data_IF_563227854980
#
_entry.id   IF_563227854980
#
_cell.length_a   1.000
_cell.length_b   1.000
_cell.length_c   1.000
_cell.angle_alpha   90.00
_cell.angle_beta   90.00
_cell.angle_gamma   90.00
#
_symmetry.space_group_name_H-M   'P 1'
#
loop_
_entity.id
_entity.type
_entity.pdbx_description
1 polymer ?
#
# COMPACT_ATOMS: atom_id res chain seq x y z
N UNK A 1 32.85 65.93 -30.30
CA UNK A 1 32.47 65.18 -29.03
C UNK A 1 32.65 63.58 -28.78
N UNK A 2 33.74 63.50 -27.88
CA UNK A 2 33.53 62.59 -27.48
C UNK A 2 32.54 61.66 -26.18
N UNK A 3 31.42 60.84 -26.34
CA UNK A 3 31.05 60.63 -25.13
C UNK A 3 31.83 59.21 -24.75
N UNK A 4 31.72 59.18 -23.56
CA UNK A 4 32.92 58.50 -22.68
C UNK A 4 32.06 57.49 -22.98
N UNK A 5 32.96 56.09 -22.72
CA UNK A 5 32.62 54.60 -22.63
C UNK A 5 32.22 54.06 -20.93
N UNK A 6 30.91 54.29 -20.73
CA UNK A 6 30.81 54.16 -19.32
C UNK A 6 30.82 52.52 -19.48
N UNK A 7 32.03 52.20 -18.32
CA UNK A 7 32.58 50.89 -18.30
C UNK A 7 31.87 49.98 -17.41
N UNK A 8 30.74 49.67 -18.24
CA UNK A 8 30.17 48.55 -16.95
C UNK A 8 30.70 47.18 -16.30
N UNK A 9 30.96 47.24 -15.02
CA UNK A 9 31.71 46.46 -14.28
C UNK A 9 30.59 45.65 -13.68
N UNK A 10 30.36 44.62 -14.13
CA UNK A 10 29.58 43.68 -13.59
C UNK A 10 29.74 43.17 -12.28
N UNK A 11 28.77 43.58 -11.02
CA UNK A 11 29.39 43.60 -10.07
C UNK A 11 29.24 42.06 -9.54
N UNK A 12 30.17 41.58 -9.75
CA UNK A 12 30.34 39.99 -9.31
C UNK A 12 29.49 39.40 -7.46
N UNK A 13 28.60 38.61 -7.94
CA UNK A 13 27.88 38.37 -6.50
C UNK A 13 28.61 37.81 -5.55
N UNK A 14 28.07 38.26 -4.66
CA UNK A 14 29.36 38.27 -3.25
C UNK A 14 28.77 36.63 -2.52
N UNK A 15 30.25 35.93 -2.61
CA UNK A 15 30.07 34.39 -2.08
C UNK A 15 28.84 33.93 -1.23
N UNK A 16 28.94 35.04 -0.14
CA UNK A 16 27.57 34.91 0.74
C UNK A 16 26.22 35.09 0.14
N UNK A 17 25.90 35.45 -1.22
CA UNK A 17 25.16 35.78 -2.04
C UNK A 17 24.49 34.23 -2.56
N UNK A 18 25.66 33.76 -3.46
CA UNK A 18 25.60 32.59 -3.67
C UNK A 18 25.41 31.59 -3.11
N UNK A 19 26.12 31.14 -1.68
CA UNK A 19 25.59 30.15 -0.96
C UNK A 19 24.46 30.45 -0.30
N UNK A 20 23.56 31.56 -0.11
CA UNK A 20 22.37 31.76 0.53
C UNK A 20 21.51 30.84 -0.83
N UNK A 21 21.64 31.57 -1.78
CA UNK A 21 21.13 31.09 -3.33
C UNK A 21 20.97 29.63 -2.85
N UNK A 22 22.08 29.19 -3.09
CA UNK A 22 22.37 27.29 -3.06
C UNK A 22 21.55 26.93 -1.86
N UNK A 23 22.16 27.19 -0.90
CA UNK A 23 20.98 26.88 0.06
C UNK A 23 19.42 27.19 0.19
N UNK A 24 18.61 27.52 -0.15
CA UNK A 24 17.40 28.46 -0.56
C UNK A 24 17.12 27.47 -1.86
N UNK A 25 17.48 26.79 -2.99
CA UNK A 25 17.32 25.97 -3.96
C UNK A 25 17.38 24.66 -3.20
N UNK A 26 18.60 24.25 -2.42
CA UNK A 26 18.89 22.73 -2.01
C UNK A 26 17.55 22.34 -1.21
N UNK A 27 17.12 23.52 0.00
CA UNK A 27 15.87 23.43 0.52
C UNK A 27 14.93 23.34 -0.23
N UNK A 28 14.77 23.57 -1.37
CA UNK A 28 13.37 23.75 -2.12
C UNK A 28 12.99 21.91 -2.66
N UNK A 29 14.42 22.07 -3.45
CA UNK A 29 14.82 20.42 -4.22
C UNK A 29 14.16 19.37 -2.90
N UNK A 30 14.84 19.49 -2.23
CA UNK A 30 14.57 18.50 -0.91
C UNK A 30 13.33 18.75 -0.48
N UNK A 31 12.32 19.54 -0.20
CA UNK A 31 11.65 19.88 -0.13
C UNK A 31 10.45 19.47 -1.08
N UNK A 32 10.30 19.59 -2.76
CA UNK A 32 9.97 19.30 -3.72
C UNK A 32 9.91 17.61 -3.78
N UNK A 33 11.06 17.14 -3.28
CA UNK A 33 11.36 15.95 -3.79
C UNK A 33 10.92 14.68 -2.46
N UNK A 34 10.93 15.56 -0.99
CA UNK A 34 9.72 14.19 -0.23
C UNK A 34 8.39 14.85 -0.50
N UNK A 35 7.87 15.62 -0.75
CA UNK A 35 6.15 16.09 -1.52
C UNK A 35 5.84 14.91 -2.46
N UNK A 36 6.91 15.11 -3.73
CA UNK A 36 6.57 14.01 -4.33
C UNK A 36 7.22 12.69 -4.08
N UNK A 37 7.45 11.92 -3.24
CA UNK A 37 7.46 10.95 -2.78
C UNK A 37 6.52 10.26 -1.81
N UNK A 38 6.24 11.08 -0.68
CA UNK A 38 5.26 11.56 0.49
C UNK A 38 3.73 11.19 -0.22
N UNK A 39 3.67 11.43 -1.43
CA UNK A 39 2.38 12.22 -2.40
C UNK A 39 2.37 10.76 -3.24
N UNK A 40 3.18 9.96 -3.61
CA UNK A 40 3.18 8.21 -4.34
C UNK A 40 2.09 7.33 -3.77
N UNK A 41 1.08 7.28 -4.25
CA UNK A 41 0.00 6.35 -3.36
C UNK A 41 1.03 4.65 -4.18
N UNK A 42 1.04 4.51 -2.74
CA UNK A 42 1.40 2.98 -2.39
C UNK A 42 0.69 2.13 -3.22
N UNK A 43 1.40 1.08 -3.75
CA UNK A 43 0.54 -0.07 -4.56
C UNK A 43 -0.73 -0.65 -3.80
N UNK A 44 -0.77 -0.62 -2.91
CA UNK A 44 -1.94 -0.45 -1.72
C UNK A 44 -3.16 0.63 -1.94
N UNK A 45 -2.64 1.36 -2.11
CA UNK A 45 -3.57 2.75 -2.10
C UNK A 45 -4.39 2.81 -3.54
N UNK A 46 -3.39 2.64 -4.84
CA UNK A 46 -3.67 2.40 -5.59
C UNK A 46 -4.81 1.33 -6.11
N UNK A 47 -4.62 0.01 -5.58
CA UNK A 47 -5.17 -1.06 -5.71
C UNK A 47 -6.39 -0.62 -5.13
N UNK A 48 -6.40 0.13 -3.81
CA UNK A 48 -7.93 0.38 -3.17
C UNK A 48 -8.62 1.41 -4.06
N UNK A 49 -8.21 2.19 -4.66
CA UNK A 49 -9.04 3.13 -5.48
C UNK A 49 -9.86 2.14 -6.84
N UNK A 50 -8.74 1.12 -7.34
CA UNK A 50 -9.47 0.19 -8.58
C UNK A 50 -10.46 -0.76 -8.00
N UNK A 51 -10.67 -0.51 -6.54
CA UNK A 51 -11.66 -1.40 -5.76
C UNK A 51 -12.97 -0.45 -5.82
N UNK A 52 -12.69 0.80 -5.84
CA UNK A 52 -13.66 2.23 -5.92
C UNK A 52 -13.63 2.20 -4.68
N UNK A 53 -12.59 2.62 -3.74
CA UNK A 53 -12.80 3.17 -2.31
C UNK A 53 -12.33 4.50 -2.63
N UNK A 54 -12.44 5.95 -1.86
CA UNK A 54 -12.33 6.95 -2.53
C UNK A 54 -10.74 7.14 -1.83
N UNK A 55 -10.38 8.19 -2.35
CA UNK A 55 -8.80 8.86 -2.17
C UNK A 55 -8.55 9.49 -0.66
N UNK A 56 -10.11 10.21 -0.41
CA UNK A 56 -9.98 11.06 0.73
C UNK A 56 -11.52 10.81 1.41
N UNK A 57 -11.57 10.93 2.85
CA UNK A 57 -12.88 10.88 3.50
C UNK A 57 -13.10 9.21 3.51
N UNK A 58 -15.21 8.89 2.72
CA UNK A 58 -15.39 8.30 2.79
C UNK A 58 -17.05 8.72 1.29
N UNK A 59 -17.17 7.59 0.76
CA UNK A 59 -18.27 7.26 0.08
C UNK A 59 -19.22 6.50 0.82
N UNK A 60 -20.51 6.88 0.74
CA UNK A 60 -21.45 5.99 1.01
C UNK A 60 -22.45 5.63 0.00
N UNK A 61 -22.76 4.36 -0.15
CA UNK A 61 -24.14 4.16 -1.45
C UNK A 61 -24.77 2.69 -0.86
N UNK A 62 -25.92 2.53 -1.72
CA UNK A 62 -27.03 1.51 -1.09
C UNK A 62 -26.51 0.44 -1.93
N UNK A 63 -26.47 -0.97 -1.13
CA UNK A 63 -26.55 -1.88 -2.10
C UNK A 63 -27.92 -3.07 -1.52
N UNK A 64 -28.90 -2.93 -2.66
CA UNK A 64 -30.20 -3.81 -1.95
C UNK A 64 -30.71 -2.96 -0.80
N UNK A 65 -31.11 -3.91 0.42
CA UNK A 65 -31.30 -3.32 1.50
C UNK A 65 -30.31 -2.53 2.31
N UNK A 66 -28.79 -2.48 2.45
CA UNK A 66 -27.79 -2.25 2.83
C UNK A 66 -27.01 -0.75 2.60
N UNK A 67 -27.29 -0.02 3.28
CA UNK A 67 -26.34 1.11 3.45
C UNK A 67 -25.05 0.98 3.61
N UNK A 68 -23.91 1.11 2.65
CA UNK A 68 -22.65 0.43 2.92
C UNK A 68 -21.51 1.92 2.73
N UNK A 69 -20.83 2.14 3.64
CA UNK A 69 -19.38 3.29 4.10
C UNK A 69 -18.39 2.43 3.82
N UNK A 70 -17.82 3.01 2.78
CA UNK A 70 -16.26 2.40 2.34
C UNK A 70 -15.47 3.79 2.17
N UNK A 71 -14.15 3.62 3.34
CA UNK A 71 -13.28 4.86 3.72
C UNK A 71 -12.03 4.91 3.18
N UNK A 72 -11.60 5.56 2.73
CA UNK A 72 -10.52 6.35 2.07
C UNK A 72 -9.20 4.68 2.49
N UNK A 73 -9.13 4.43 3.36
CA UNK A 73 -8.38 3.28 4.11
C UNK A 73 -8.22 1.77 4.03
N UNK A 74 -9.78 1.81 3.37
CA UNK A 74 -10.32 0.18 3.51
C UNK A 74 -11.15 0.12 4.33
N UNK A 75 -11.44 1.05 5.37
CA UNK A 75 -12.96 0.70 6.42
C UNK A 75 -13.80 0.68 5.91
N UNK A 76 -14.44 -0.65 6.16
CA UNK A 76 -16.18 -0.31 5.87
C UNK A 76 -16.93 -0.66 6.82
N UNK A 77 -18.03 -0.34 6.91
CA UNK A 77 -19.64 -0.10 7.61
C UNK A 77 -20.46 -0.80 6.73
N UNK A 78 -21.21 -1.44 7.10
CA UNK A 78 -22.38 -1.91 6.44
C UNK A 78 -23.45 -1.76 7.62
N UNK A 79 -24.67 -1.39 7.17
CA UNK A 79 -26.25 -0.84 7.58
C UNK A 79 -27.25 -1.58 7.25
N UNK A 80 -27.37 -2.97 7.94
CA UNK A 80 -28.64 -3.63 7.06
C UNK A 80 -30.06 -3.62 8.00
N UNK A 81 -31.34 -3.00 7.86
CA UNK A 81 -32.32 -2.73 8.70
C UNK A 81 -31.68 -1.75 10.26
N UNK A 82 -31.55 -2.34 11.20
CA UNK A 82 -31.05 -1.67 12.43
C UNK A 82 -29.93 -2.36 13.06
N UNK A 83 -29.61 -3.62 12.03
CA UNK A 83 -28.15 -3.56 12.74
C UNK A 83 -27.08 -3.21 11.92
N UNK A 84 -25.73 -3.08 12.32
CA UNK A 84 -24.34 -2.57 11.82
C UNK A 84 -23.35 -2.85 12.12
N UNK A 85 -22.64 -3.34 11.18
CA UNK A 85 -21.62 -4.09 10.72
C UNK A 85 -20.51 -3.32 10.72
N UNK A 86 -19.01 -2.96 11.76
CA UNK A 86 -17.57 -2.32 11.70
C UNK A 86 -16.75 -3.73 11.06
N UNK A 87 -16.45 -3.24 9.84
CA UNK A 87 -14.94 -3.64 9.50
C UNK A 87 -14.15 -2.65 9.47
N UNK A 88 -13.09 -3.10 10.58
CA UNK A 88 -12.07 -2.00 10.72
C UNK A 88 -10.82 -2.29 10.50
N UNK A 89 -10.66 -3.36 10.37
CA UNK A 89 -9.46 -3.46 9.42
C UNK A 89 -9.33 -3.14 8.21
N UNK A 90 -7.95 -2.22 7.79
CA UNK A 90 -7.57 -1.59 6.98
C UNK A 90 -7.05 -2.43 6.25
N UNK A 91 -6.89 -2.26 4.68
CA UNK A 91 -6.19 -2.95 3.64
C UNK A 91 -4.48 -3.02 3.97
N UNK A 92 -3.67 -1.78 5.18
CA UNK A 92 -2.81 -1.77 5.10
C UNK A 92 -2.02 -2.28 6.26
N UNK A 93 -3.58 -2.53 7.73
CA UNK A 93 -3.21 -3.63 8.43
C UNK A 93 -3.20 -4.90 8.05
N UNK A 94 -4.35 -5.31 7.17
CA UNK A 94 -4.24 -6.58 6.63
C UNK A 94 -2.81 -7.16 5.41
N UNK A 95 -2.57 -6.12 5.04
CA UNK A 95 -0.99 -6.30 4.35
C UNK A 95 0.16 -6.90 5.61
N UNK A 96 -0.24 -5.70 6.45
CA UNK A 96 1.09 -6.09 7.20
C UNK A 96 0.72 -7.40 8.36
N UNK A 97 -0.38 -7.93 8.33
CA UNK A 97 -0.59 -9.23 9.34
C UNK A 97 -0.35 -10.12 8.55
N UNK A 98 -0.48 -10.14 7.05
CA UNK A 98 -0.72 -11.10 6.10
C UNK A 98 1.10 -11.33 6.13
N UNK A 99 2.10 -10.56 5.92
CA UNK A 99 3.37 -10.63 6.04
C UNK A 99 3.61 -11.20 7.24
N UNK A 100 3.50 -10.62 8.72
CA UNK A 100 3.90 -11.54 9.98
C UNK A 100 3.16 -12.82 10.29
N UNK A 101 2.25 -13.44 9.33
CA UNK A 101 1.73 -14.68 8.77
C UNK A 101 3.07 -15.34 8.80
N UNK A 102 3.64 -15.01 7.52
CA UNK A 102 4.47 -15.69 6.83
C UNK A 102 6.11 -15.54 7.48
N UNK A 103 6.15 -14.33 8.19
CA UNK A 103 7.61 -14.25 8.65
C UNK A 103 8.60 -15.26 9.72
N UNK A 104 7.47 -16.07 10.48
CA UNK A 104 8.45 -16.78 11.09
C UNK A 104 8.52 -18.84 10.44
N UNK A 105 7.87 -18.68 9.10
CA UNK A 105 7.75 -19.54 8.04
C UNK A 105 8.92 -19.26 7.39
N UNK A 106 9.08 -18.03 7.23
CA UNK A 106 10.55 -17.76 6.17
C UNK A 106 11.63 -17.88 7.43
N UNK A 107 11.38 -17.55 8.22
CA UNK A 107 12.99 -17.66 9.19
C UNK A 107 13.20 -18.80 9.37
N UNK A 108 12.57 -19.90 9.88
CA UNK A 108 12.23 -21.69 9.86
C UNK A 108 13.35 -22.14 8.60
N UNK A 109 12.68 -21.61 7.30
CA UNK A 109 13.61 -21.88 5.96
C UNK A 109 14.87 -21.56 6.30
N UNK A 110 14.57 -19.89 6.34
CA UNK A 110 16.74 -19.71 6.52
C UNK A 110 17.23 -20.62 7.56
N UNK A 111 16.71 -20.45 8.49
CA UNK A 111 17.77 -21.50 9.60
C UNK A 111 18.01 -22.94 9.38
N UNK A 112 17.30 -23.56 8.21
CA UNK A 112 17.54 -24.88 7.79
C UNK A 112 18.46 -24.81 6.45
N UNK A 113 18.79 -23.59 6.19
CA UNK A 113 19.22 -23.03 4.45
C UNK A 113 18.91 -23.55 3.30
N UNK A 114 17.08 -23.59 3.62
CA UNK A 114 16.58 -23.51 2.40
C UNK A 114 16.10 -22.33 1.68
N UNK A 115 16.87 -22.14 0.60
CA UNK A 115 16.99 -21.04 -0.30
C UNK A 115 15.22 -20.88 -0.83
N UNK A 116 14.50 -20.73 -0.05
CA UNK A 116 12.86 -20.57 -0.07
C UNK A 116 12.49 -19.35 0.65
N UNK A 117 11.54 -18.66 -0.11
CA UNK A 117 11.04 -17.10 0.78
C UNK A 117 9.51 -17.26 0.61
N UNK A 118 8.46 -16.95 0.80
CA UNK A 118 7.71 -16.25 1.39
C UNK A 118 7.08 -14.85 1.36
N UNK A 119 6.61 -14.60 0.52
CA UNK A 119 6.21 -13.13 0.14
C UNK A 119 4.84 -12.60 -0.02
N UNK A 120 4.01 -11.72 0.25
CA UNK A 120 2.93 -10.99 0.16
C UNK A 120 2.66 -9.79 -1.33
N UNK A 121 1.86 -10.13 -2.23
CA UNK A 121 2.06 -8.82 -3.58
C UNK A 121 1.03 -8.00 -3.05
N UNK A 122 1.12 -6.31 -2.42
CA UNK A 122 -0.06 -6.06 -2.32
C UNK A 122 -0.30 -5.09 -3.11
N UNK A 123 -0.14 -5.78 -4.53
CA UNK A 123 -0.52 -5.01 -5.53
C UNK A 123 -1.95 -6.25 -5.98
N UNK A 124 -1.82 -6.89 -5.46
CA UNK A 124 -2.81 -8.28 -5.54
C UNK A 124 -4.10 -8.14 -4.51
N UNK A 125 -4.27 -7.35 -3.96
CA UNK A 125 -5.51 -6.66 -2.90
C UNK A 125 -6.57 -6.78 -3.70
N UNK A 126 -7.35 -8.38 -2.91
CA UNK A 126 -8.91 -8.42 -3.48
C UNK A 126 -9.81 -7.89 -2.22
N UNK A 127 -11.08 -7.79 -2.59
CA UNK A 127 -12.19 -8.06 -2.11
C UNK A 127 -12.94 -9.49 -1.52
N UNK A 128 -12.95 -10.13 -0.87
CA UNK A 128 -14.01 -11.23 -0.69
C UNK A 128 -15.03 -11.22 0.29
N UNK A 129 -15.98 -11.53 0.13
CA UNK A 129 -17.30 -12.25 0.54
C UNK A 129 -17.07 -13.57 1.07
N UNK A 130 -17.30 -13.61 2.46
CA UNK A 130 -17.26 -15.62 2.81
C UNK A 130 -18.31 -15.44 3.52
N UNK A 131 -19.35 -17.00 4.32
CA UNK A 131 -20.13 -16.87 5.08
C UNK A 131 -20.00 -16.53 6.06
N UNK A 132 -18.64 -16.31 6.59
CA UNK A 132 -17.88 -15.26 8.08
C UNK A 132 -17.67 -14.50 7.83
N UNK A 133 -17.74 -13.59 7.30
CA UNK A 133 -17.54 -12.05 6.68
C UNK A 133 -16.94 -11.49 5.95
N UNK A 134 -16.69 -10.36 5.71
CA UNK A 134 -15.47 -9.87 4.53
C UNK A 134 -13.93 -10.26 4.81
N UNK A 135 -13.33 -10.03 4.02
CA UNK A 135 -11.86 -10.50 4.15
C UNK A 135 -11.25 -9.13 2.85
N UNK A 136 -9.75 -9.19 3.31
CA UNK A 136 -8.99 -8.93 2.35
C UNK A 136 -8.01 -9.58 1.91
N UNK A 137 -8.00 -10.08 0.92
CA UNK A 137 -7.03 -11.01 0.12
C UNK A 137 -5.94 -10.94 -0.42
N UNK A 138 -5.07 -11.46 -0.29
CA UNK A 138 -3.90 -10.91 -1.06
C UNK A 138 -3.13 -12.29 -1.81
N UNK A 139 -2.56 -12.77 -3.06
CA UNK A 139 -1.47 -13.70 -3.24
C UNK A 139 -0.26 -13.58 -2.75
N UNK A 140 0.02 -14.77 -2.52
CA UNK A 140 1.67 -15.14 -1.67
C UNK A 140 2.22 -15.99 -2.50
N UNK A 141 3.51 -15.13 -3.07
CA UNK A 141 4.64 -15.77 -3.58
C UNK A 141 5.61 -16.58 -3.11
N UNK A 142 6.19 -17.14 -3.75
CA UNK A 142 7.70 -18.05 -3.42
C UNK A 142 8.64 -17.66 -4.30
N UNK A 143 9.56 -17.36 -3.64
CA UNK A 143 10.88 -17.31 -4.38
C UNK A 143 11.73 -18.62 -3.96
N UNK A 144 12.43 -19.03 -5.04
CA UNK A 144 13.08 -20.45 -4.89
C UNK A 144 14.39 -19.97 -5.80
N UNK A 145 15.38 -20.30 -4.92
CA UNK A 145 16.94 -19.53 -5.86
C UNK A 145 16.50 -18.53 -6.38
N UNK A 146 16.39 -17.50 -6.40
CA UNK A 146 16.02 -16.14 -6.87
C UNK A 146 14.72 -16.38 -8.11
N UNK A 147 14.41 -16.95 -7.92
CA UNK A 147 13.32 -17.53 -9.22
C UNK A 147 11.78 -17.20 -8.56
N UNK A 148 10.75 -15.97 -8.61
CA UNK A 148 9.61 -15.62 -8.57
C UNK A 148 8.61 -16.95 -9.13
N UNK A 149 8.13 -17.54 -8.18
CA UNK A 149 6.75 -18.20 -8.82
C UNK A 149 5.61 -17.92 -8.25
N UNK A 150 5.22 -17.47 -9.20
CA UNK A 150 3.33 -17.69 -8.65
C UNK A 150 2.65 -18.56 -8.20
N UNK A 151 2.48 -19.01 -6.80
CA UNK A 151 1.63 -20.33 -6.32
C UNK A 151 0.61 -19.70 -6.09
N UNK A 152 -0.72 -20.00 -6.75
CA UNK A 152 -2.19 -18.88 -6.22
C UNK A 152 -2.57 -19.34 -5.37
N UNK A 153 -2.11 -19.69 -4.14
CA UNK A 153 -2.28 -19.56 -2.79
C UNK A 153 -2.72 -17.99 -2.30
N UNK A 154 -3.18 -17.79 -1.97
CA UNK A 154 -4.32 -16.50 -1.24
C UNK A 154 -4.37 -16.21 0.15
N UNK A 155 -3.46 -15.29 1.15
CA UNK A 155 -3.94 -14.88 2.62
C UNK A 155 -5.19 -13.83 2.50
N UNK A 156 -5.87 -14.57 3.09
CA UNK A 156 -7.44 -13.60 3.23
C UNK A 156 -7.30 -13.23 4.73
N UNK A 157 -6.96 -11.75 4.86
CA UNK A 157 -7.04 -11.48 6.44
C UNK A 157 -8.71 -11.06 6.49
N UNK A 158 -9.56 -11.37 7.62
CA UNK A 158 -11.10 -10.94 8.30
C UNK A 158 -11.13 -9.92 8.71
N UNK A 159 -11.66 -8.84 7.93
CA UNK A 159 -11.73 -7.47 8.24
C UNK A 159 -12.35 -6.92 9.25
N UNK A 160 -12.95 -7.98 10.12
CA UNK A 160 -13.88 -7.27 11.64
C UNK A 160 -12.85 -7.73 12.68
N UNK A 161 -12.00 -9.09 12.20
CA UNK A 161 -11.81 -9.71 13.66
C UNK A 161 -9.58 -9.56 13.73
N UNK A 162 -9.11 -9.63 12.23
CA UNK A 162 -8.20 -9.41 12.02
C UNK A 162 -7.03 -11.01 11.92
N UNK A 163 -8.23 -11.78 12.04
CA UNK A 163 -7.94 -13.62 12.08
C UNK A 163 -7.22 -13.85 10.33
N UNK A 164 -6.72 -14.86 9.92
CA UNK A 164 -6.05 -14.68 8.63
C UNK A 164 -6.31 -16.18 8.56
N UNK A 165 -6.48 -16.98 7.52
CA UNK A 165 -6.96 -17.90 6.41
C UNK A 165 -6.32 -17.86 5.43
N UNK A 166 -5.37 -19.02 5.53
CA UNK A 166 -4.43 -19.12 4.06
C UNK A 166 -5.86 -20.28 3.33
N UNK A 167 -6.23 -19.49 1.92
CA UNK A 167 -6.50 -20.29 0.81
C UNK A 167 -5.41 -21.16 -0.37
N UNK A 168 -5.67 -22.63 -0.30
CA UNK A 168 -5.31 -22.87 -1.35
C UNK A 168 -5.91 -23.40 -1.98
N UNK A 169 -5.09 -23.26 -3.54
CA UNK A 169 -6.25 -23.48 -4.54
C UNK A 169 -6.02 -24.80 -4.40
N UNK A 170 -5.48 -26.18 -3.94
CA UNK A 170 -5.79 -27.21 -3.67
C UNK A 170 -6.61 -27.60 -2.84
N UNK A 171 -8.03 -27.18 -2.55
CA UNK A 171 -9.00 -27.44 -1.65
C UNK A 171 -9.67 -28.61 -2.71
N UNK A 172 -9.24 -29.48 -3.84
CA UNK A 172 -9.84 -30.00 -5.10
C UNK A 172 -9.01 -31.12 -4.75
N UNK A 173 -8.15 -31.35 -4.22
CA UNK A 173 -7.16 -32.76 -3.58
C UNK A 173 -7.26 -32.96 -2.10
N UNK A 174 -9.04 -33.56 -1.79
CA UNK A 174 -9.34 -34.35 -0.75
C UNK A 174 -8.16 -35.47 -0.97
N UNK A 175 -7.16 -35.89 -0.50
CA UNK A 175 -6.99 -37.34 -0.68
C UNK A 175 -8.21 -38.15 0.00
N UNK A 176 -8.94 -39.06 -1.07
CA UNK A 176 -9.70 -40.19 -0.59
C UNK A 176 -8.62 -41.32 -0.49
#
# INVERSE_FOLDING_TARGET
MSLSPYTYSPRQPSLAKILLALFIFSTLIVYAAKEYIDNRPSKLEERLWKLGYPKEGFIAYKENSTLILKYAGGLLVAKTGQHLEFYNVTAEEAYTLARQHFAPINQKLKEANIDIQFFVKPETLTEKEKKTGWYWCFEVWQEVQGTKLNTYNLVCVNRKTGSIVVESPFEAISLG
#
